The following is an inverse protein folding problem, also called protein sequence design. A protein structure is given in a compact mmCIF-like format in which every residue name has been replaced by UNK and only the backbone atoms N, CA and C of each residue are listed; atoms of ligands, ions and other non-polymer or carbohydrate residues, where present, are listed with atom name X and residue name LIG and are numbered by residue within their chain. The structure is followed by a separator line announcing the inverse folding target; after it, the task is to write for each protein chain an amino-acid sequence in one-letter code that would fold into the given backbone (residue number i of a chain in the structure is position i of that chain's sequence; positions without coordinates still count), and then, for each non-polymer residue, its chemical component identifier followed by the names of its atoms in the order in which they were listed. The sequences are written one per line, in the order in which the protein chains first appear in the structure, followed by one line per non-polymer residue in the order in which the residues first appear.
data_IF_848603923701
#
_entry.id   IF_848603923701
#
_cell.length_a   1.000
_cell.length_b   1.000
_cell.length_c   1.000
_cell.angle_alpha   90.00
_cell.angle_beta   90.00
_cell.angle_gamma   90.00
#
_symmetry.space_group_name_H-M   'P 1'
#
loop_
_entity.id
_entity.type
_entity.pdbx_description
1 polymer ?
#
# COMPACT_ATOMS: atom_id res chain seq x y z
N UNK A 1 22.86 -14.73 -4.49
CA UNK A 1 23.67 -13.64 -3.95
C UNK A 1 22.74 -13.11 -2.76
N UNK A 2 22.81 -13.37 -1.33
CA UNK A 2 21.46 -12.41 -0.45
C UNK A 2 22.34 -11.37 -0.55
N UNK A 3 21.33 -10.14 -0.99
CA UNK A 3 21.48 -9.06 -0.70
C UNK A 3 21.25 -8.37 0.91
N UNK A 4 21.87 -7.81 2.06
CA UNK A 4 21.27 -7.64 2.64
C UNK A 4 20.68 -5.91 2.48
N UNK A 5 19.15 -6.10 2.63
CA UNK A 5 18.95 -4.71 1.86
C UNK A 5 18.55 -4.62 3.21
N UNK A 6 19.70 -2.90 3.12
CA UNK A 6 19.85 -2.13 4.22
C UNK A 6 18.76 -0.77 3.46
N UNK A 7 18.39 -0.01 4.63
CA UNK A 7 17.63 0.97 4.98
C UNK A 7 18.29 2.21 3.94
N UNK A 8 17.06 1.99 2.61
CA UNK A 8 17.41 3.38 1.51
C UNK A 8 16.59 4.83 1.77
N UNK A 9 17.14 5.46 1.26
CA UNK A 9 16.36 6.99 1.75
C UNK A 9 16.25 7.45 -0.48
N UNK A 10 14.99 7.71 -0.34
CA UNK A 10 14.96 8.37 -1.86
C UNK A 10 14.35 10.27 -1.65
N UNK A 11 14.83 10.90 -2.71
CA UNK A 11 14.51 12.33 -2.48
C UNK A 11 14.56 12.61 -3.49
N UNK A 12 13.97 13.89 -3.73
CA UNK A 12 13.78 14.49 -5.34
C UNK A 12 12.94 14.08 -5.88
N UNK A 13 11.82 13.81 -5.10
CA UNK A 13 10.72 13.40 -6.40
C UNK A 13 9.08 14.48 -6.70
N UNK A 14 9.38 14.89 -7.20
CA UNK A 14 8.30 16.26 -7.27
C UNK A 14 6.89 15.19 -7.88
N UNK A 15 5.61 16.25 -7.50
CA UNK A 15 4.62 15.15 -7.96
C UNK A 15 4.40 13.56 -7.90
N UNK A 16 3.78 13.30 -8.70
CA UNK A 16 3.51 11.94 -9.08
C UNK A 16 5.28 10.69 -9.17
N UNK A 17 6.40 11.47 -9.21
CA UNK A 17 7.59 10.72 -9.43
C UNK A 17 7.68 9.77 -8.13
N UNK A 18 7.40 9.87 -6.81
CA UNK A 18 7.28 8.62 -5.85
C UNK A 18 6.75 7.59 -6.32
N UNK A 19 5.27 7.55 -6.53
CA UNK A 19 4.74 6.54 -6.82
C UNK A 19 5.47 5.97 -8.47
N UNK A 20 5.43 6.41 -9.18
CA UNK A 20 6.64 6.10 -10.14
C UNK A 20 7.66 5.01 -9.90
N UNK A 21 8.18 5.20 -8.84
CA UNK A 21 9.60 5.23 -8.36
C UNK A 21 9.12 3.72 -7.29
N UNK A 22 7.73 4.04 -6.94
CA UNK A 22 7.29 3.00 -5.59
C UNK A 22 7.23 1.62 -6.87
N UNK A 23 6.27 2.23 -8.07
CA UNK A 23 6.09 0.66 -8.97
C UNK A 23 7.00 0.21 -9.34
N UNK A 24 8.34 0.87 -9.90
CA UNK A 24 9.53 0.30 -10.68
C UNK A 24 9.88 -0.96 -9.29
N UNK A 25 10.14 -0.07 -8.14
CA UNK A 25 10.55 -1.01 -7.56
C UNK A 25 10.00 -2.05 -6.90
N UNK A 26 8.35 -2.08 -6.51
CA UNK A 26 7.98 -2.71 -6.34
C UNK A 26 7.76 -3.81 -7.61
N UNK A 27 7.16 -3.71 -8.69
CA UNK A 27 7.48 -4.59 -10.04
C UNK A 27 8.90 -5.51 -9.86
N UNK A 28 10.18 -4.46 -9.67
CA UNK A 28 11.62 -5.18 -9.98
C UNK A 28 11.64 -6.06 -8.92
N UNK A 29 11.33 -6.15 -7.33
CA UNK A 29 11.64 -6.28 -6.37
C UNK A 29 11.33 -8.29 -6.48
N UNK A 30 9.98 -8.23 -7.26
CA UNK A 30 10.13 -10.15 -7.21
C UNK A 30 9.53 -10.52 -5.88
N UNK A 31 9.11 -10.14 -4.98
CA UNK A 31 8.44 -10.07 -3.51
C UNK A 31 6.88 -9.45 -3.38
N UNK A 32 6.46 -9.98 -2.43
CA UNK A 32 5.76 -8.89 -1.67
C UNK A 32 6.20 -7.72 -0.94
N UNK A 33 5.42 -6.71 -0.93
CA UNK A 33 6.08 -5.42 -0.65
C UNK A 33 5.04 -4.87 -0.04
N UNK A 34 5.54 -4.41 1.44
CA UNK A 34 4.51 -3.76 2.06
C UNK A 34 5.09 -2.06 1.72
N UNK A 35 3.44 -1.37 1.27
CA UNK A 35 3.87 0.00 1.56
C UNK A 35 3.24 0.69 3.40
N UNK A 36 3.71 1.32 3.72
CA UNK A 36 3.38 1.78 4.90
C UNK A 36 3.64 3.52 4.41
N UNK A 37 1.76 4.14 4.13
CA UNK A 37 1.75 5.35 4.10
C UNK A 37 1.80 6.21 5.43
N UNK A 38 2.06 7.84 5.51
CA UNK A 38 1.75 8.72 6.26
C UNK A 38 -0.18 8.19 6.97
N UNK A 39 -0.93 8.05 6.33
CA UNK A 39 -2.74 8.41 6.60
C UNK A 39 -3.35 7.46 5.16
N UNK A 40 -4.41 7.43 5.62
CA UNK A 40 -5.70 6.33 4.25
C UNK A 40 -5.40 8.09 2.90
N UNK A 41 -5.29 9.02 3.39
CA UNK A 41 -5.67 9.44 2.26
C UNK A 41 -4.53 9.21 1.15
N UNK A 42 -3.54 9.32 1.61
CA UNK A 42 -2.19 8.86 0.80
C UNK A 42 -1.87 7.46 0.34
N UNK A 43 -2.72 6.32 1.27
CA UNK A 43 -3.18 5.24 0.60
C UNK A 43 -3.61 4.99 -0.56
N UNK A 44 -4.90 5.58 -0.72
CA UNK A 44 -5.77 5.86 -1.64
C UNK A 44 -5.55 6.67 -2.74
N UNK A 45 -4.59 7.47 -2.74
CA UNK A 45 -4.03 8.43 -3.94
C UNK A 45 -2.68 7.28 -4.25
N UNK A 46 -1.93 6.32 -3.50
CA UNK A 46 -1.13 5.75 -4.12
C UNK A 46 -1.73 4.71 -4.48
N UNK A 47 -2.62 3.91 -4.14
CA UNK A 47 -2.80 2.70 -4.78
C UNK A 47 -3.76 2.97 -5.91
N UNK A 48 -4.22 3.91 -6.69
CA UNK A 48 -4.86 4.70 -7.90
C UNK A 48 -3.97 5.20 -8.91
N UNK A 49 -2.46 5.79 -7.97
CA UNK A 49 -1.22 5.76 -9.28
C UNK A 49 -0.33 4.78 -9.35
N UNK A 50 -0.78 3.69 -8.68
CA UNK A 50 0.24 2.64 -8.78
C UNK A 50 -0.65 1.46 -9.84
N UNK A 51 -1.90 1.72 -9.66
CA UNK A 51 -2.72 0.90 -10.88
C UNK A 51 -2.78 1.43 -11.90
N UNK A 52 -2.09 2.65 -12.27
CA UNK A 52 -1.83 3.24 -13.49
C UNK A 52 -0.93 3.30 -14.13
N UNK A 53 0.78 3.05 -13.21
CA UNK A 53 2.11 3.01 -13.53
C UNK A 53 2.34 1.63 -13.62
N UNK A 54 1.73 0.85 -13.19
CA UNK A 54 2.21 -0.84 -12.86
C UNK A 54 1.06 -1.42 -13.14
N UNK A 55 0.08 -1.30 -14.06
CA UNK A 55 -1.08 -2.27 -14.14
C UNK A 55 -1.35 -3.82 -13.80
N UNK A 56 -0.32 -4.13 -14.30
CA UNK A 56 -0.11 -5.72 -13.67
C UNK A 56 0.38 -6.02 -12.83
N UNK A 57 0.83 -5.00 -11.94
CA UNK A 57 1.25 -5.45 -9.97
C UNK A 57 0.46 -5.44 -9.71
N UNK A 58 -0.31 -6.63 -8.92
CA UNK A 58 -1.59 -6.77 -7.79
C UNK A 58 -1.35 -5.93 -6.89
N UNK A 59 -2.11 -4.91 -6.62
CA UNK A 59 -1.92 -4.07 -5.55
C UNK A 59 -3.35 -4.18 -4.47
N UNK A 60 -3.03 -4.20 -3.43
CA UNK A 60 -4.12 -5.10 -1.91
C UNK A 60 -4.44 -4.42 -1.14
N UNK A 61 -5.53 -3.44 -1.29
CA UNK A 61 -5.71 -2.27 -0.66
C UNK A 61 -5.81 -2.98 1.21
N UNK A 62 -5.18 -2.26 2.06
CA UNK A 62 -5.68 -2.31 3.63
C UNK A 62 -6.04 -1.52 4.07
N UNK A 63 -7.52 -0.67 4.54
CA UNK A 63 -8.22 0.29 4.80
C UNK A 63 -8.42 0.16 5.97
N UNK A 64 -8.26 1.18 6.89
CA UNK A 64 -8.39 1.44 8.34
C UNK A 64 -9.41 1.09 8.83
N UNK A 65 -9.65 1.71 10.21
CA UNK A 65 -11.21 1.11 10.51
C UNK A 65 -12.15 1.95 10.21
N UNK A 66 -11.82 3.37 10.07
CA UNK A 66 -12.75 4.32 9.96
C UNK A 66 -13.41 4.69 11.62
N UNK A 67 -13.09 4.32 12.20
CA UNK A 67 -13.24 4.44 13.91
C UNK A 67 -11.77 4.94 14.69
N UNK A 68 -12.42 5.47 15.28
CA UNK A 68 -11.37 5.90 16.57
C UNK A 68 -11.09 5.04 17.87
N UNK A 69 -10.27 5.15 18.27
CA UNK A 69 -9.75 4.19 19.21
C UNK A 69 -10.93 4.52 20.50
N UNK A 70 -11.47 3.38 21.04
CA UNK A 70 -12.35 3.37 22.00
C UNK A 70 -13.85 4.10 21.34
N UNK A 71 -14.32 4.25 20.20
CA UNK A 71 -15.37 4.22 19.68
C UNK A 71 -16.59 3.47 19.93
N UNK A 72 -17.83 4.33 20.38
CA UNK A 72 -18.97 3.10 20.56
C UNK A 72 -19.14 2.70 19.10
N UNK A 73 -18.97 2.91 17.94
CA UNK A 73 -19.43 2.38 16.59
C UNK A 73 -18.76 1.25 16.12
N UNK A 74 -18.97 -0.15 15.86
CA UNK A 74 -18.45 -0.47 14.93
C UNK A 74 -17.94 -0.38 13.42
N UNK A 75 -16.69 -0.63 12.70
CA UNK A 75 -16.07 -0.46 11.59
C UNK A 75 -17.59 -0.91 10.52
N UNK A 76 -17.76 -0.24 9.41
CA UNK A 76 -18.57 -0.69 8.68
C UNK A 76 -18.32 -2.20 8.11
N UNK A 77 -19.50 -2.98 7.70
CA UNK A 77 -19.12 -4.46 7.19
C UNK A 77 -18.35 -4.83 6.52
N UNK A 78 -18.27 -3.51 5.04
CA UNK A 78 -17.16 -3.80 4.26
C UNK A 78 -16.36 -3.51 4.35
N UNK A 79 -15.35 -2.30 5.64
CA UNK A 79 -14.23 -2.32 5.57
C UNK A 79 -13.91 -3.53 6.43
N UNK A 80 -14.52 -4.22 7.07
CA UNK A 80 -14.63 -5.42 7.94
C UNK A 80 -13.84 -6.84 6.78
N UNK A 81 -15.01 -6.78 5.59
CA UNK A 81 -14.98 -7.73 4.58
C UNK A 81 -13.43 -7.48 3.93
N UNK A 82 -13.83 -6.26 3.28
CA UNK A 82 -12.25 -5.95 2.65
C UNK A 82 -10.68 -6.43 3.20
N UNK A 83 -10.93 -5.81 4.48
CA UNK A 83 -9.36 -6.34 5.31
C UNK A 83 -9.10 -7.62 5.20
N UNK A 84 -10.73 -8.50 5.72
CA UNK A 84 -10.21 -9.98 5.75
C UNK A 84 -9.98 -10.56 4.58
N UNK A 85 -10.55 -10.12 3.06
CA UNK A 85 -10.24 -10.34 1.81
C UNK A 85 -8.55 -10.26 1.26
N UNK A 86 -7.65 -9.08 2.12
CA UNK A 86 -6.74 -8.55 2.03
C UNK A 86 -5.63 -9.58 2.20
N UNK A 87 -6.18 -9.68 4.05
CA UNK A 87 -5.40 -10.97 4.59
C UNK A 87 -5.38 -12.20 3.80
N UNK A 88 -6.71 -12.89 3.55
CA UNK A 88 -6.90 -14.09 3.37
C UNK A 88 -5.48 -14.22 2.04
N UNK A 89 -5.56 -13.21 1.11
CA UNK A 89 -4.80 -13.15 -0.39
C UNK A 89 -3.10 -13.66 -0.09
N UNK A 90 -2.77 -12.84 1.20
CA UNK A 90 -1.58 -12.91 1.90
C UNK A 90 -0.83 -14.29 2.21
N UNK A 91 -1.69 -15.19 2.90
CA UNK A 91 -1.49 -16.47 3.40
C UNK A 91 -1.11 -16.99 2.45
#
# INVERSE_FOLDING_TARGET
MSATAGKQTWGNLPGAALSLAIAEAASSAGRFTLLLTADSQAADRLEQELRFFAPELPVLPFPDWETLPYDLFSPHQDIISQRIASLYRLA
#
